data_IF_793589876179
#
_entry.id   IF_793589876179
#
_cell.length_a   1.000
_cell.length_b   1.000
_cell.length_c   1.000
_cell.angle_alpha   90.00
_cell.angle_beta   90.00
_cell.angle_gamma   90.00
#
_symmetry.space_group_name_H-M   'P 1'
#
loop_
_entity.id
_entity.type
_entity.pdbx_description
1 polymer ?
#
# COMPACT_ATOMS: atom_id res chain seq x y z
N UNK A 1 8.41 -7.73 8.58
CA UNK A 1 8.11 -9.01 7.82
C UNK A 1 8.67 -9.15 6.72
N UNK A 2 9.49 -9.65 6.67
CA UNK A 2 10.10 -10.40 5.40
C UNK A 2 9.16 -10.41 4.19
N UNK A 3 9.89 -9.84 2.86
CA UNK A 3 9.15 -9.95 1.55
C UNK A 3 8.95 -11.15 0.92
N UNK A 4 8.10 -11.61 1.15
CA UNK A 4 7.77 -13.53 0.89
C UNK A 4 7.01 -13.34 -0.09
N UNK A 5 7.06 -14.37 -1.86
CA UNK A 5 6.27 -14.55 -2.08
C UNK A 5 4.76 -14.31 -2.30
N UNK A 6 4.66 -15.20 -1.30
CA UNK A 6 3.02 -14.85 -1.32
C UNK A 6 2.70 -13.08 -0.58
N UNK A 7 3.89 -12.70 0.24
CA UNK A 7 3.07 -11.23 0.32
C UNK A 7 3.32 -10.26 -0.89
N UNK A 8 4.56 -10.50 -1.67
CA UNK A 8 4.24 -9.53 -2.87
C UNK A 8 3.61 -9.95 -3.77
N UNK A 9 3.06 -11.39 -4.16
CA UNK A 9 1.50 -11.14 -5.07
C UNK A 9 0.41 -10.83 -4.38
N UNK A 10 0.32 -10.54 -3.26
CA UNK A 10 -1.39 -10.54 -2.52
C UNK A 10 -0.59 -8.63 -2.89
N UNK A 11 0.39 -7.90 -2.36
CA UNK A 11 0.65 -6.77 -2.49
C UNK A 11 0.59 -6.03 -4.12
N UNK A 12 0.48 -7.13 -5.26
CA UNK A 12 0.69 -6.49 -6.33
C UNK A 12 -0.98 -6.91 -6.92
N UNK A 13 -2.05 -7.65 -6.24
CA UNK A 13 -3.14 -7.75 -6.80
C UNK A 13 -4.15 -6.49 -6.34
N UNK A 14 -3.47 -6.05 -5.67
CA UNK A 14 -4.14 -4.51 -5.09
C UNK A 14 -4.34 -3.40 -6.08
N UNK A 15 -5.12 -2.60 -5.81
CA UNK A 15 -5.37 -1.31 -6.16
C UNK A 15 -4.64 -0.28 -5.76
N UNK A 16 -4.27 0.93 -6.25
CA UNK A 16 -3.69 2.08 -5.79
C UNK A 16 -4.89 2.66 -4.49
N UNK A 17 -5.99 2.45 -5.01
CA UNK A 17 -7.20 2.76 -3.88
C UNK A 17 -7.09 1.62 -2.44
N UNK A 18 -7.21 0.33 -2.78
CA UNK A 18 -6.62 -0.62 -1.56
C UNK A 18 -5.54 -0.36 -1.34
N UNK A 19 -4.33 -0.22 -1.76
CA UNK A 19 -3.06 0.18 -0.92
C UNK A 19 -3.08 1.62 0.20
N UNK A 20 -3.31 2.39 -0.47
CA UNK A 20 -3.88 3.56 0.13
C UNK A 20 -4.91 3.72 1.59
N UNK A 21 -5.88 2.87 1.08
CA UNK A 21 -6.70 2.45 2.60
C UNK A 21 -6.11 1.43 3.26
N UNK A 22 -5.61 0.39 2.88
CA UNK A 22 -4.75 -0.41 4.25
C UNK A 22 -3.61 0.38 4.69
N UNK A 23 -2.88 1.24 4.09
CA UNK A 23 -1.58 2.16 4.73
C UNK A 23 -2.42 2.92 5.76
N UNK A 24 -3.91 3.60 5.28
CA UNK A 24 -4.31 4.79 6.21
C UNK A 24 -5.56 4.52 7.32
N UNK A 25 -5.83 3.25 7.37
CA UNK A 25 -6.38 2.82 8.42
C UNK A 25 -5.83 1.40 8.81
N UNK A 26 -4.73 1.44 8.82
CA UNK A 26 -3.73 0.38 9.86
C UNK A 26 -2.62 1.09 11.40
N UNK A 27 -3.08 -0.32 11.97
CA UNK A 27 -1.99 0.39 13.47
C UNK A 27 -0.85 0.74 13.13
N UNK A 28 -0.37 1.78 13.98
CA UNK A 28 0.27 1.92 13.67
C UNK A 28 1.74 0.86 14.45
N UNK A 29 2.70 0.34 13.42
CA UNK A 29 3.65 -0.43 13.81
C UNK A 29 2.73 -1.31 13.03
N UNK A 30 2.12 -1.48 12.12
CA UNK A 30 1.62 -2.89 11.21
C UNK A 30 2.84 -3.28 10.78
N UNK A 31 3.33 -4.62 11.04
CA UNK A 31 4.53 -4.94 10.10
C UNK A 31 4.23 -5.31 8.53
N UNK A 32 3.11 -5.11 8.28
CA UNK A 32 3.50 -4.83 6.51
C UNK A 32 4.01 -3.55 6.23
N UNK A 33 4.06 -2.61 6.97
CA UNK A 33 4.88 -1.17 6.49
C UNK A 33 6.14 -0.97 7.43
N UNK A 34 6.38 -2.57 7.39
CA UNK A 34 8.37 -2.33 7.95
C UNK A 34 8.94 -3.40 7.40
N UNK A 35 10.41 -3.24 7.16
CA UNK A 35 11.27 -3.80 6.76
C UNK A 35 10.78 -3.91 5.19
N UNK A 36 11.60 -5.18 4.41
CA UNK A 36 11.36 -4.94 3.40
C UNK A 36 9.79 -5.10 2.30
N UNK A 37 8.86 -5.97 3.08
CA UNK A 37 7.64 -5.91 2.66
C UNK A 37 7.34 -4.11 2.80
N UNK A 38 7.65 -3.23 3.83
CA UNK A 38 7.08 -2.02 3.70
C UNK A 38 7.97 -1.26 2.32
N UNK A 39 8.92 -1.49 2.59
CA UNK A 39 10.07 -0.68 1.19
C UNK A 39 8.95 -1.43 0.08
N UNK A 40 8.59 -2.81 -0.10
CA UNK A 40 8.24 -2.98 -1.39
C UNK A 40 6.76 -2.21 -1.22
N UNK A 41 5.56 -2.08 -0.71
CA UNK A 41 4.69 -1.52 -0.08
C UNK A 41 4.72 0.29 -0.69
N UNK A 42 5.41 0.76 -0.30
CA UNK A 42 5.96 2.36 -0.69
C UNK A 42 6.14 2.02 -2.26
N UNK A 43 7.07 1.33 -3.12
CA UNK A 43 7.27 1.09 -4.29
C UNK A 43 6.23 0.83 -5.19
N UNK A 44 5.78 0.10 -4.98
CA UNK A 44 4.11 -0.51 -5.30
C UNK A 44 3.14 0.34 -5.51
N UNK A 45 3.16 1.28 -4.30
CA UNK A 45 2.27 2.56 -4.63
C UNK A 45 2.74 3.63 -5.48
N UNK A 46 3.46 3.70 -5.48
CA UNK A 46 4.59 5.00 -6.15
C UNK A 46 4.23 4.38 -7.84
N UNK A 47 4.80 3.40 -8.51
CA UNK A 47 4.61 2.62 -9.39
C UNK A 47 3.04 2.74 -9.79
N UNK A 48 1.99 2.47 -9.47
CA UNK A 48 0.71 2.74 -9.82
C UNK A 48 0.14 3.93 -9.36
N UNK A 49 0.70 4.63 -9.24
CA UNK A 49 0.08 6.26 -8.50
C UNK A 49 -0.38 6.78 -9.75
N UNK A 50 -1.95 6.94 -9.48
CA UNK A 50 -2.60 7.20 -10.70
C UNK A 50 -2.63 8.90 -10.67
N UNK A 51 -2.83 9.70 -11.82
CA UNK A 51 -2.98 11.60 -12.29
C UNK A 51 -3.47 11.97 -11.42
N UNK A 52 -5.07 11.26 -10.92
CA UNK A 52 -6.03 11.65 -9.66
C UNK A 52 -5.81 10.85 -8.46
N UNK A 53 -4.61 10.94 -8.00
CA UNK A 53 -4.71 10.35 -6.64
C UNK A 53 -4.98 10.96 -5.37
N UNK A 54 -5.07 12.77 -5.24
CA UNK A 54 -5.81 13.46 -4.54
C UNK A 54 -7.50 12.81 -4.51
N UNK A 55 -8.11 12.76 -5.43
CA UNK A 55 -9.64 12.26 -5.73
C UNK A 55 -9.75 10.90 -4.96
N UNK A 56 -8.75 9.97 -5.17
CA UNK A 56 -8.77 8.95 -4.73
C UNK A 56 -8.44 9.22 -3.03
N UNK A 57 -7.49 9.90 -2.58
CA UNK A 57 -6.75 10.44 -1.24
C UNK A 57 -8.57 10.80 -0.66
N UNK A 58 -9.54 11.68 -1.53
CA UNK A 58 -10.93 11.94 -0.78
C UNK A 58 -11.75 10.84 -0.30
N UNK A 59 -11.81 10.31 -1.59
CA UNK A 59 -12.56 9.09 -1.41
C UNK A 59 -12.38 8.40 -0.21
N UNK A 60 -10.99 7.98 0.29
CA UNK A 60 -10.63 7.32 1.28
C UNK A 60 -10.74 7.71 2.70
N UNK A 61 -11.27 9.36 2.55
CA UNK A 61 -11.81 9.82 3.56
C UNK A 61 -10.65 10.68 4.35
N UNK A 62 -10.36 11.50 3.13
CA UNK A 62 -9.29 12.94 3.34
C UNK A 62 -10.10 14.31 3.24
#
# INVERSE_FOLDING_TARGET
MDLTEKSKKYIDSLSYESLLARWRFAPVGDPWFQGETGDYWRKRMSEIKPQNHAGISKRVGW
#
